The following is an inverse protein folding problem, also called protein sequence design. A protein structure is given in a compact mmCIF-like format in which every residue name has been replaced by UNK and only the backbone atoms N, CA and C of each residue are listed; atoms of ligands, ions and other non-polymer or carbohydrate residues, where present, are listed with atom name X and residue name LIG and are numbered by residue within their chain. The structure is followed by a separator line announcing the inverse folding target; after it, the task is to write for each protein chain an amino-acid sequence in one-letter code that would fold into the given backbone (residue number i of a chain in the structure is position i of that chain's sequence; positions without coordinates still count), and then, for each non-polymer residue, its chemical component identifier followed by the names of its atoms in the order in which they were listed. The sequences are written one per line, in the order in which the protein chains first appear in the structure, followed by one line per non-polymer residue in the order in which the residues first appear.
data_IF_404315729869
#
_entry.id   IF_404315729869
#
_cell.length_a   1.000
_cell.length_b   1.000
_cell.length_c   1.000
_cell.angle_alpha   90.00
_cell.angle_beta   90.00
_cell.angle_gamma   90.00
#
_symmetry.space_group_name_H-M   'P 1'
#
loop_
_entity.id
_entity.type
_entity.pdbx_description
1 polymer ?
#
# COMPACT_ATOMS: atom_id res chain seq x y z
N UNK A 1 51.23 -0.29 8.66
CA UNK A 1 51.28 0.33 9.27
C UNK A 1 51.40 -0.89 11.04
N UNK A 2 51.99 -0.15 11.94
CA UNK A 2 51.63 -1.12 13.08
C UNK A 2 49.87 -0.16 13.40
N UNK A 3 48.89 -1.15 13.91
CA UNK A 3 48.09 0.04 14.79
C UNK A 3 47.76 -0.56 16.54
N UNK A 4 47.76 0.32 17.14
CA UNK A 4 47.34 -0.06 18.45
C UNK A 4 46.30 -0.29 18.77
N UNK A 5 46.36 -1.53 19.90
CA UNK A 5 45.01 -2.12 20.13
C UNK A 5 44.55 -1.97 21.64
N UNK A 6 43.82 -1.36 22.16
CA UNK A 6 43.72 -1.22 23.47
C UNK A 6 42.77 -2.88 24.14
N UNK A 7 43.79 -3.42 25.29
CA UNK A 7 42.95 -4.86 25.87
C UNK A 7 42.03 -4.54 26.13
N UNK A 8 41.95 -3.22 27.24
CA UNK A 8 40.48 -3.47 27.74
C UNK A 8 39.24 -3.18 26.92
N UNK A 9 39.43 -2.27 25.63
CA UNK A 9 38.50 -1.94 24.80
C UNK A 9 37.96 -3.35 24.36
N UNK A 10 38.62 -4.66 23.45
CA UNK A 10 38.29 -5.28 23.18
C UNK A 10 37.57 -6.31 24.09
N UNK A 11 37.97 -6.02 25.21
CA UNK A 11 37.32 -7.12 26.67
C UNK A 11 36.24 -6.53 26.95
N UNK A 12 36.14 -5.27 26.73
CA UNK A 12 34.83 -4.68 27.33
C UNK A 12 33.83 -4.66 25.93
N UNK A 13 34.05 -4.21 24.74
CA UNK A 13 33.34 -4.71 23.70
C UNK A 13 32.69 -6.04 23.41
N UNK A 14 33.47 -7.39 23.58
CA UNK A 14 33.60 -8.62 24.17
C UNK A 14 32.41 -8.80 24.95
N UNK A 15 32.82 -8.99 26.18
CA UNK A 15 31.98 -8.98 27.37
C UNK A 15 30.51 -8.27 27.10
N UNK A 16 30.34 -6.86 26.44
CA UNK A 16 29.10 -6.98 26.01
C UNK A 16 28.22 -7.56 25.02
N UNK A 17 28.77 -8.28 23.81
CA UNK A 17 28.32 -8.79 22.75
C UNK A 17 28.19 -10.45 23.54
N UNK A 18 28.70 -10.73 24.87
CA UNK A 18 28.53 -12.30 25.82
C UNK A 18 29.63 -12.93 24.94
N UNK A 19 30.67 -12.90 24.23
CA UNK A 19 30.86 -13.38 23.45
C UNK A 19 32.54 -14.23 24.21
N UNK A 20 32.51 -15.27 24.00
CA UNK A 20 33.78 -15.77 24.51
C UNK A 20 35.16 -15.27 23.79
N UNK A 21 36.76 -15.81 23.81
CA UNK A 21 37.36 -15.25 23.04
C UNK A 21 37.38 -16.46 21.60
N UNK A 22 37.19 -17.71 21.91
CA UNK A 22 36.71 -18.59 20.86
C UNK A 22 35.39 -18.32 19.72
N UNK A 23 34.83 -17.55 20.23
CA UNK A 23 33.22 -17.29 19.52
C UNK A 23 33.94 -16.06 18.59
N UNK A 24 34.81 -14.76 19.39
CA UNK A 24 35.75 -13.67 19.11
C UNK A 24 36.41 -14.04 17.71
N UNK A 25 37.26 -15.25 17.71
CA UNK A 25 38.12 -16.08 16.56
C UNK A 25 37.15 -16.65 15.73
N UNK A 26 36.62 -17.50 15.86
CA UNK A 26 35.58 -17.74 14.68
C UNK A 26 34.61 -16.51 13.99
N UNK A 27 34.35 -16.14 14.89
CA UNK A 27 33.70 -14.40 14.17
C UNK A 27 34.92 -13.72 13.52
N UNK A 28 35.90 -14.31 13.05
CA UNK A 28 36.86 -13.65 12.58
C UNK A 28 37.20 -14.41 11.18
N UNK A 29 36.52 -14.17 9.59
CA UNK A 29 36.59 -15.01 8.79
C UNK A 29 37.28 -15.10 7.77
N UNK A 30 37.62 -15.73 6.68
CA UNK A 30 38.45 -15.15 5.36
C UNK A 30 39.76 -15.05 5.57
N UNK A 31 39.83 -13.67 5.06
CA UNK A 31 41.18 -12.62 5.07
C UNK A 31 41.31 -12.04 5.96
N UNK A 32 41.22 -11.46 7.03
CA UNK A 32 41.33 -11.31 8.49
C UNK A 32 40.97 -12.25 9.34
N UNK A 33 40.96 -13.32 9.30
CA UNK A 33 41.32 -14.41 10.16
C UNK A 33 42.08 -13.81 11.32
N UNK A 34 41.64 -14.20 12.83
CA UNK A 34 42.73 -13.72 13.71
C UNK A 34 42.42 -14.86 14.22
N UNK A 35 43.79 -15.91 14.71
CA UNK A 35 43.83 -16.82 16.04
C UNK A 35 43.46 -16.81 17.37
N UNK A 36 42.93 -17.78 18.36
CA UNK A 36 42.75 -17.49 19.55
C UNK A 36 43.89 -17.40 20.33
N UNK A 37 45.17 -17.72 19.83
CA UNK A 37 46.55 -17.27 20.88
C UNK A 37 46.92 -15.59 20.42
N UNK A 38 46.37 -15.26 19.04
CA UNK A 38 46.00 -13.84 19.36
C UNK A 38 45.87 -12.62 19.67
N UNK A 39 44.62 -13.45 20.12
CA UNK A 39 43.15 -12.95 20.66
C UNK A 39 43.76 -12.89 22.22
N UNK A 40 43.84 -13.93 22.59
CA UNK A 40 44.92 -14.31 24.36
C UNK A 40 45.80 -13.13 24.56
N UNK A 41 46.86 -12.90 23.54
CA UNK A 41 47.88 -12.12 23.45
C UNK A 41 47.28 -10.90 23.48
N UNK A 42 46.44 -10.44 22.74
CA UNK A 42 46.04 -8.79 23.05
C UNK A 42 45.14 -8.46 23.66
N UNK A 43 44.43 -9.40 24.52
CA UNK A 43 43.57 -9.20 25.82
C UNK A 43 44.46 -9.70 27.02
N UNK A 44 45.47 -10.38 27.04
CA UNK A 44 46.68 -10.68 28.03
C UNK A 44 47.41 -9.66 28.17
N UNK A 45 47.40 -8.39 27.48
CA UNK A 45 48.71 -7.31 27.21
C UNK A 45 47.76 -6.78 28.73
N UNK A 46 48.91 -6.19 29.60
CA UNK A 46 48.65 -5.75 30.84
C UNK A 46 48.77 -4.37 31.46
N UNK A 47 49.60 -3.80 29.81
CA UNK A 47 50.09 -2.48 29.94
C UNK A 47 50.03 -2.20 28.73
N UNK A 48 49.49 -0.64 28.10
CA UNK A 48 49.56 -0.17 27.44
C UNK A 48 48.49 -0.79 25.85
N UNK A 49 48.91 -0.27 24.72
CA UNK A 49 48.65 -0.73 23.67
C UNK A 49 49.29 -1.89 22.79
N UNK A 50 48.42 -2.88 22.57
CA UNK A 50 48.82 -3.97 21.66
C UNK A 50 49.00 -3.51 19.71
N UNK A 51 50.62 -3.42 19.75
CA UNK A 51 50.64 -3.41 18.32
C UNK A 51 50.52 -4.19 17.72
N UNK A 52 49.11 -4.62 16.53
CA UNK A 52 49.17 -5.10 16.37
C UNK A 52 49.04 -4.73 14.06
N UNK A 53 49.30 -6.12 13.54
CA UNK A 53 49.18 -5.76 12.04
C UNK A 53 47.81 -5.13 11.99
N UNK A 54 47.59 -4.38 10.93
CA UNK A 54 46.25 -3.74 10.35
C UNK A 54 45.18 -4.48 9.90
N UNK A 55 45.81 -6.08 9.41
CA UNK A 55 44.91 -6.81 9.26
C UNK A 55 44.02 -7.65 10.27
N UNK A 56 44.57 -7.61 11.45
CA UNK A 56 44.40 -8.06 12.54
C UNK A 56 43.34 -7.17 12.74
N UNK A 57 43.58 -5.78 13.39
CA UNK A 57 43.36 -4.90 13.79
C UNK A 57 41.71 -4.75 13.05
N UNK A 58 41.68 -5.11 12.04
CA UNK A 58 40.58 -4.79 10.57
C UNK A 58 39.93 -6.18 11.05
N UNK A 59 40.17 -7.14 11.40
CA UNK A 59 39.61 -8.12 11.13
C UNK A 59 39.01 -8.11 12.83
N UNK A 60 39.30 -8.10 13.89
CA UNK A 60 38.91 -7.65 15.37
C UNK A 60 37.49 -6.29 15.11
N UNK A 61 37.92 -5.54 14.43
CA UNK A 61 36.84 -4.20 14.16
C UNK A 61 35.87 -4.79 13.10
N UNK A 62 35.64 -5.45 12.72
CA UNK A 62 35.01 -5.96 11.67
C UNK A 62 33.85 -7.24 12.16
N UNK A 63 34.68 -8.21 13.00
CA UNK A 63 34.04 -8.96 14.14
C UNK A 63 33.14 -8.23 15.20
N UNK A 64 34.01 -7.17 15.71
CA UNK A 64 33.24 -6.33 16.82
C UNK A 64 32.15 -5.65 16.28
N UNK A 65 32.39 -4.96 15.39
CA UNK A 65 31.30 -4.06 14.41
C UNK A 65 31.68 -3.16 14.84
N UNK A 66 32.71 -2.64 15.01
CA UNK A 66 33.70 -1.31 15.70
C UNK A 66 34.29 -0.80 14.73
N UNK A 67 34.83 0.93 14.76
CA UNK A 67 35.81 0.94 13.53
C UNK A 67 37.11 0.92 13.96
N UNK A 68 38.41 0.47 13.36
CA UNK A 68 39.50 0.18 13.93
C UNK A 68 40.39 1.23 14.78
N UNK A 69 39.48 2.73 14.70
CA UNK A 69 40.06 3.73 15.02
C UNK A 69 39.06 4.03 16.60
N UNK A 70 38.35 3.21 17.03
CA UNK A 70 37.48 2.91 18.12
C UNK A 70 38.46 1.57 19.17
N UNK A 71 39.17 1.13 18.32
CA UNK A 71 40.12 -0.56 19.26
C UNK A 71 41.20 0.36 19.60
N UNK A 72 41.60 1.28 19.21
CA UNK A 72 43.18 2.17 19.40
C UNK A 72 42.44 3.56 20.48
N UNK A 73 41.33 3.72 20.53
CA UNK A 73 40.91 4.22 21.96
C UNK A 73 40.83 3.70 23.54
N UNK A 74 41.43 4.13 24.57
CA UNK A 74 41.24 3.40 25.76
C UNK A 74 39.39 3.40 26.37
N UNK A 75 39.04 2.89 26.51
CA UNK A 75 37.52 3.04 26.92
C UNK A 75 36.49 3.99 26.38
N UNK A 76 36.99 3.60 24.51
CA UNK A 76 36.27 3.80 23.68
C UNK A 76 34.56 2.85 23.82
N UNK A 77 33.74 3.05 24.66
CA UNK A 77 32.93 2.71 24.75
C UNK A 77 32.22 2.04 23.54
N UNK A 78 31.78 0.96 23.11
CA UNK A 78 31.43 0.61 21.14
C UNK A 78 30.91 1.84 20.85
N UNK A 79 31.48 2.12 19.83
CA UNK A 79 30.01 3.16 18.90
C UNK A 79 29.63 1.59 17.95
N UNK A 80 28.67 1.05 18.89
CA UNK A 80 27.61 0.25 18.89
C UNK A 80 26.98 1.55 18.39
N UNK A 81 26.04 1.76 17.56
CA UNK A 81 24.54 2.40 17.08
C UNK A 81 24.03 2.36 18.46
N UNK A 82 24.26 3.13 19.47
CA UNK A 82 23.06 2.99 20.38
C UNK A 82 22.14 4.38 19.88
N UNK A 83 21.09 4.32 19.10
CA UNK A 83 20.06 4.88 18.84
C UNK A 83 20.54 6.63 19.26
N UNK A 84 20.92 7.18 18.43
CA UNK A 84 20.92 8.56 18.91
C UNK A 84 19.93 8.79 20.17
N UNK A 85 19.71 9.64 21.32
CA UNK A 85 19.29 9.23 22.64
C UNK A 85 18.02 9.98 21.62
N UNK A 86 16.88 9.29 21.67
CA UNK A 86 15.51 9.59 20.78
C UNK A 86 15.16 11.21 21.29
N UNK A 87 15.43 12.08 20.24
CA UNK A 87 15.45 13.89 20.17
C UNK A 87 13.73 13.92 20.66
N UNK A 88 14.27 15.03 22.01
CA UNK A 88 12.76 14.80 22.94
C UNK A 88 11.84 15.26 21.54
N UNK A 89 10.83 14.11 22.05
CA UNK A 89 9.39 14.01 21.42
C UNK A 89 9.43 13.38 20.36
N UNK A 90 10.40 12.65 20.15
CA UNK A 90 10.10 11.75 19.00
C UNK A 90 10.27 10.18 19.64
N UNK A 91 9.23 9.65 18.98
CA UNK A 91 8.61 8.29 19.68
C UNK A 91 9.59 7.06 18.24
N UNK A 92 9.89 5.94 18.26
CA UNK A 92 9.75 4.69 17.93
C UNK A 92 8.16 4.41 17.08
N UNK A 93 7.66 4.54 15.91
CA UNK A 93 6.30 3.79 15.21
C UNK A 93 6.84 2.53 14.68
N UNK A 94 6.83 1.31 15.32
CA UNK A 94 6.81 -0.11 15.20
C UNK A 94 5.41 -0.71 14.53
N UNK A 95 5.50 -1.02 13.39
CA UNK A 95 4.68 -1.23 12.50
C UNK A 95 4.42 -2.28 11.70
N UNK A 96 4.21 -3.52 11.33
CA UNK A 96 4.32 -4.25 10.20
C UNK A 96 3.70 -3.48 9.23
N UNK A 97 4.26 -3.72 7.85
CA UNK A 97 3.39 -2.98 6.79
C UNK A 97 3.49 -4.21 5.66
N UNK A 98 2.18 -3.95 5.00
CA UNK A 98 1.82 -5.46 3.95
C UNK A 98 3.05 -5.03 2.81
N UNK A 99 3.18 -5.67 2.07
CA UNK A 99 4.11 -5.13 0.66
C UNK A 99 3.79 -4.41 -0.14
N UNK A 100 1.39 -4.53 -0.12
CA UNK A 100 0.77 -3.47 -0.97
C UNK A 100 1.38 -2.20 -0.87
N UNK A 101 1.29 -2.07 0.87
CA UNK A 101 0.65 -0.95 1.62
C UNK A 101 2.41 0.03 1.05
N UNK A 102 3.79 -0.79 1.11
CA UNK A 102 5.10 -0.46 0.81
C UNK A 102 5.17 0.09 -0.47
N UNK A 103 5.14 -0.50 -1.46
CA UNK A 103 4.78 -0.18 -3.01
C UNK A 103 4.23 0.85 -2.92
N UNK A 104 2.96 1.04 -2.28
CA UNK A 104 1.93 2.35 -2.39
C UNK A 104 2.51 3.83 -1.85
N UNK A 105 3.52 3.36 -1.05
CA UNK A 105 4.23 4.40 -0.15
C UNK A 105 5.73 5.19 -1.77
N UNK A 106 6.36 3.64 -1.92
CA UNK A 106 7.07 4.20 -3.05
C UNK A 106 6.50 4.73 -3.92
N UNK A 107 5.65 4.20 -4.82
CA UNK A 107 4.82 5.01 -5.77
C UNK A 107 4.48 6.26 -5.43
N UNK A 108 4.21 6.58 -4.15
CA UNK A 108 4.15 8.46 -4.14
C UNK A 108 5.39 9.20 -4.16
N UNK A 109 5.92 8.48 -3.21
CA UNK A 109 7.55 9.32 -3.36
C UNK A 109 8.24 9.12 -5.18
N UNK A 110 8.01 8.43 -5.83
CA UNK A 110 8.54 8.49 -7.22
C UNK A 110 7.08 9.32 -8.36
N UNK A 111 6.12 9.48 -7.73
CA UNK A 111 5.12 10.56 -8.20
C UNK A 111 5.66 11.59 -8.14
N UNK A 112 5.49 12.39 -6.58
CA UNK A 112 5.73 13.35 -6.23
C UNK A 112 6.11 13.75 -5.79
N UNK A 113 7.79 13.50 -5.47
CA UNK A 113 8.95 12.88 -4.48
C UNK A 113 8.07 13.15 -3.15
N UNK A 114 7.26 12.68 -2.52
CA UNK A 114 7.38 13.09 -1.10
C UNK A 114 7.86 11.75 -0.52
N UNK A 115 8.54 11.79 0.45
CA UNK A 115 9.57 10.52 0.96
C UNK A 115 8.33 9.78 1.46
N UNK A 116 8.25 8.37 2.47
CA UNK A 116 7.81 7.64 3.44
C UNK A 116 7.35 8.20 4.50
N UNK A 117 8.76 8.71 5.17
CA UNK A 117 8.47 9.35 6.36
C UNK A 117 7.43 10.68 6.72
N UNK A 118 7.60 11.59 5.28
CA UNK A 118 6.81 12.62 5.15
C UNK A 118 4.73 11.83 5.19
N UNK A 119 4.65 10.97 4.53
CA UNK A 119 3.47 10.35 4.15
C UNK A 119 2.71 10.27 5.21
N UNK A 120 3.77 9.40 6.61
CA UNK A 120 3.42 9.23 7.71
C UNK A 120 3.35 10.39 8.64
N UNK A 121 3.93 11.40 8.72
CA UNK A 121 3.30 12.34 9.49
C UNK A 121 2.53 12.51 9.01
N UNK A 122 2.27 12.96 7.88
CA UNK A 122 1.01 13.95 6.89
C UNK A 122 -0.49 13.00 6.93
N UNK A 123 -0.38 11.43 6.94
CA UNK A 123 -1.44 10.60 7.31
C UNK A 123 -2.42 10.99 7.95
N UNK A 124 -2.47 11.56 9.52
CA UNK A 124 -3.75 11.81 10.62
C UNK A 124 -4.21 12.95 9.73
N UNK A 125 -3.78 14.14 9.58
CA UNK A 125 -4.04 15.37 8.52
C UNK A 125 -4.95 15.27 7.89
N UNK A 126 -4.55 14.03 6.44
CA UNK A 126 -5.31 13.89 5.24
C UNK A 126 -6.07 13.25 5.40
N UNK A 127 -6.40 12.23 6.62
CA UNK A 127 -7.02 11.26 7.27
C UNK A 127 -8.25 11.87 7.36
N UNK A 128 -8.23 13.40 8.58
CA UNK A 128 -8.61 14.17 9.01
C UNK A 128 -9.45 14.88 8.11
N UNK A 129 -9.07 15.49 7.28
CA UNK A 129 -9.40 16.54 5.86
C UNK A 129 -10.47 15.23 5.06
N UNK A 130 -10.02 13.86 5.18
CA UNK A 130 -10.75 12.95 3.86
C UNK A 130 -12.19 12.91 4.56
N UNK A 131 -11.78 12.41 5.96
CA UNK A 131 -13.01 11.90 6.58
C UNK A 131 -14.46 13.01 6.40
N UNK A 132 -13.65 14.39 7.01
CA UNK A 132 -14.93 15.36 6.91
C UNK A 132 -15.22 15.62 5.77
N UNK A 133 -14.92 15.83 4.52
CA UNK A 133 -14.98 15.96 3.24
C UNK A 133 -16.11 14.87 2.57
N UNK A 134 -15.56 13.44 3.28
CA UNK A 134 -16.74 12.72 3.24
C UNK A 134 -17.72 12.68 3.85
N UNK A 135 -17.71 12.84 5.29
CA UNK A 135 -18.98 13.58 6.09
C UNK A 135 -20.08 14.66 5.68
N UNK A 136 -19.11 14.76 4.80
CA UNK A 136 -19.37 16.30 4.08
C UNK A 136 -20.70 16.46 2.91
N UNK A 137 -19.82 15.37 1.79
CA UNK A 137 -20.52 14.76 0.72
C UNK A 137 -21.56 13.76 1.14
N UNK A 138 -21.62 13.34 2.42
CA UNK A 138 -22.72 12.28 2.43
C UNK A 138 -23.86 13.12 3.18
N UNK A 139 -24.09 14.27 3.67
CA UNK A 139 -24.78 15.18 4.23
C UNK A 139 -25.71 15.81 2.49
N UNK A 140 -24.60 15.91 2.18
CA UNK A 140 -25.60 17.05 0.60
C UNK A 140 -26.12 15.97 -0.04
N UNK A 141 -25.61 14.65 0.30
CA UNK A 141 -26.71 13.29 -0.39
C UNK A 141 -27.52 13.44 0.12
N UNK A 142 -27.83 12.97 1.88
CA UNK A 142 -29.18 12.59 2.42
C UNK A 142 -29.73 14.03 2.32
N UNK A 143 -29.06 14.79 2.44
CA UNK A 143 -30.68 16.14 2.46
C UNK A 143 -31.04 15.91 0.94
N UNK A 144 -30.48 15.87 -0.29
CA UNK A 144 -31.05 15.55 -1.22
C UNK A 144 -31.87 14.62 -1.13
N UNK A 145 -31.70 13.38 -1.01
CA UNK A 145 -32.75 12.57 -0.95
C UNK A 145 -33.91 12.38 0.32
N UNK A 146 -33.91 13.02 1.26
CA UNK A 146 -35.34 14.09 2.02
C UNK A 146 -35.84 14.92 1.26
N UNK A 147 -35.54 15.45 0.52
CA UNK A 147 -36.24 16.88 -0.16
C UNK A 147 -36.98 15.90 -1.25
N UNK A 148 -35.75 15.25 -2.48
CA UNK A 148 -36.51 14.27 -2.97
C UNK A 148 -37.96 12.99 -2.76
N UNK A 149 -37.80 12.76 -1.10
CA UNK A 149 -38.75 12.13 -0.74
C UNK A 149 -40.12 12.99 -0.60
N UNK A 150 -39.71 13.79 -0.18
CA UNK A 150 -41.15 15.04 0.10
C UNK A 150 -41.59 15.44 -0.74
N UNK A 151 -41.03 15.25 -1.93
CA UNK A 151 -41.75 16.05 -3.26
C UNK A 151 -42.58 14.59 -3.92
N UNK A 152 -41.92 13.35 -3.82
CA UNK A 152 -42.74 12.11 -4.04
C UNK A 152 -43.62 12.25 -3.12
N UNK A 153 -43.97 11.99 -1.68
CA UNK A 153 -44.64 12.36 -0.59
C UNK A 153 -46.13 13.36 -0.91
N UNK A 154 -45.78 15.15 -1.66
CA UNK A 154 -46.33 15.65 -1.60
C UNK A 154 -47.23 15.28 -3.10
N UNK A 155 -46.79 14.62 -4.39
CA UNK A 155 -47.32 14.24 -5.56
C UNK A 155 -48.19 12.91 -5.37
N UNK A 156 -47.95 12.05 -4.43
CA UNK A 156 -48.44 10.59 -4.12
C UNK A 156 -49.70 10.61 -3.16
N UNK A 157 -50.45 11.87 -2.92
CA UNK A 157 -51.23 11.43 -2.51
C UNK A 157 -52.74 10.95 -2.85
N UNK A 158 -52.90 9.62 -2.16
CA UNK A 158 -53.59 8.67 -2.07
C UNK A 158 -52.99 6.97 -2.38
N UNK A 159 -51.77 7.07 -3.43
CA UNK A 159 -50.96 5.51 -3.55
C UNK A 159 -49.84 5.24 -2.58
N UNK A 160 -50.91 4.28 -1.77
CA UNK A 160 -50.07 3.53 -0.70
C UNK A 160 -48.49 3.31 -1.19
N UNK A 161 -48.38 2.79 -2.39
CA UNK A 161 -46.88 2.09 -2.63
C UNK A 161 -45.76 3.58 -2.50
N UNK A 162 -46.35 4.47 -2.84
CA UNK A 162 -45.63 5.70 -3.21
C UNK A 162 -45.22 6.95 -1.89
N UNK A 163 -45.81 6.43 -1.20
CA UNK A 163 -46.20 6.93 0.42
C UNK A 163 -45.35 5.83 0.92
N UNK A 164 -45.08 4.66 0.45
CA UNK A 164 -43.92 3.78 1.30
C UNK A 164 -42.90 3.94 0.95
N UNK A 165 -42.54 4.35 -0.37
CA UNK A 165 -41.38 4.45 -0.82
C UNK A 165 -40.94 5.88 -0.59
N UNK A 166 -41.53 6.84 -0.21
CA UNK A 166 -41.03 8.20 0.45
C UNK A 166 -40.92 8.02 2.08
N UNK A 167 -41.22 7.46 2.80
CA UNK A 167 -41.28 7.19 3.97
C UNK A 167 -39.85 6.26 4.46
N UNK A 168 -39.98 5.54 3.15
CA UNK A 168 -38.41 4.99 3.44
C UNK A 168 -36.98 5.63 2.80
N UNK A 169 -37.43 6.44 2.06
CA UNK A 169 -36.29 7.41 2.25
C UNK A 169 -36.11 8.44 3.08
N UNK A 170 -37.13 8.66 3.46
CA UNK A 170 -36.67 9.87 5.09
C UNK A 170 -36.01 8.99 5.94
N UNK A 171 -36.39 7.50 6.31
CA UNK A 171 -36.07 6.74 7.33
C UNK A 171 -34.80 6.63 7.20
N UNK A 172 -34.31 6.08 5.96
CA UNK A 172 -32.43 6.02 5.60
C UNK A 172 -31.93 7.58 5.25
N UNK A 173 -32.76 9.05 5.05
CA UNK A 173 -31.73 9.97 5.47
C UNK A 173 -31.72 10.36 6.73
N UNK A 174 -32.33 9.90 7.63
CA UNK A 174 -32.58 10.52 9.07
C UNK A 174 -31.49 9.05 9.83
N UNK A 175 -30.99 8.09 9.35
CA UNK A 175 -30.00 7.24 9.37
C UNK A 175 -29.24 7.15 9.28
N UNK A 176 -28.58 8.18 7.97
CA UNK A 176 -27.43 8.86 7.43
C UNK A 176 -27.37 9.95 8.06
N UNK A 177 -27.63 10.87 8.53
CA UNK A 177 -27.23 12.03 9.34
C UNK A 177 -27.49 11.61 11.21
N UNK A 178 -27.97 10.47 11.23
CA UNK A 178 -27.41 9.67 12.88
C UNK A 178 -26.00 9.29 12.56
N UNK A 179 -25.58 8.46 11.78
CA UNK A 179 -24.20 8.31 11.37
C UNK A 179 -23.19 9.28 11.39
N UNK A 180 -23.89 10.29 10.42
CA UNK A 180 -22.45 11.60 10.32
C UNK A 180 -22.38 12.30 11.76
N UNK A 181 -23.61 12.61 11.95
CA UNK A 181 -23.11 12.94 13.89
C UNK A 181 -22.56 12.42 14.58
N UNK A 182 -22.21 10.84 14.63
CA UNK A 182 -21.69 10.11 15.35
C UNK A 182 -20.26 9.97 15.00
N UNK A 183 -19.63 10.64 13.94
CA UNK A 183 -18.71 10.12 12.43
C UNK A 183 -18.37 8.81 12.34
N UNK A 184 -19.53 8.30 12.17
CA UNK A 184 -19.51 6.82 11.27
C UNK A 184 -18.52 7.05 9.98
N UNK A 185 -17.59 6.81 9.39
CA UNK A 185 -17.38 6.79 8.01
C UNK A 185 -17.44 5.78 7.28
N UNK A 186 -17.52 4.41 8.07
CA UNK A 186 -17.50 3.16 7.09
C UNK A 186 -18.87 2.39 7.74
N UNK A 187 -20.02 3.12 7.95
CA UNK A 187 -21.53 2.62 8.34
C UNK A 187 -21.13 1.41 9.33
N UNK A 188 -20.84 1.54 10.31
CA UNK A 188 -20.44 0.53 10.92
C UNK A 188 -21.81 0.22 12.13
N UNK A 189 -22.17 1.56 12.76
CA UNK A 189 -23.50 1.64 12.73
C UNK A 189 -25.01 1.56 12.41
N UNK A 190 -24.77 0.69 11.25
CA UNK A 190 -25.61 0.35 10.09
C UNK A 190 -27.10 -0.52 11.36
N UNK A 191 -28.40 -0.11 11.20
CA UNK A 191 -29.50 -0.67 12.03
C UNK A 191 -29.99 -1.78 10.76
N UNK A 192 -30.50 -2.73 11.67
CA UNK A 192 -30.89 -3.95 11.33
C UNK A 192 -31.99 -3.59 9.88
N UNK A 193 -32.67 -2.96 10.06
CA UNK A 193 -33.78 -2.24 8.76
C UNK A 193 -32.95 -2.26 7.40
N UNK A 194 -31.33 -1.61 8.00
CA UNK A 194 -30.63 -1.16 6.76
C UNK A 194 -30.62 -2.31 6.07
N UNK A 195 -30.09 -3.82 6.80
CA UNK A 195 -30.04 -4.99 6.01
C UNK A 195 -30.95 -5.63 5.67
N UNK A 196 -32.00 -5.23 6.25
CA UNK A 196 -33.41 -5.76 5.44
C UNK A 196 -33.57 -5.40 3.87
N UNK A 197 -33.49 -3.68 3.85
CA UNK A 197 -33.30 -3.07 2.64
C UNK A 197 -32.18 -3.31 1.55
N UNK A 198 -31.25 -4.94 2.24
CA UNK A 198 -30.39 -4.83 1.12
C UNK A 198 -29.10 -4.28 1.15
N UNK A 199 -28.86 -3.58 2.18
CA UNK A 199 -27.45 -2.96 2.72
C UNK A 199 -26.61 -3.99 3.03
N UNK A 200 -26.00 -4.10 2.10
CA UNK A 200 -24.18 -5.28 2.30
C UNK A 200 -23.05 -4.56 2.33
N UNK A 201 -22.57 -4.55 3.92
CA UNK A 201 -21.16 -3.92 4.21
C UNK A 201 -20.36 -4.59 3.50
N UNK A 202 -20.09 -5.82 2.77
CA UNK A 202 -19.59 -6.31 1.84
C UNK A 202 -19.30 -5.90 0.55
N UNK A 203 -20.41 -5.15 0.48
CA UNK A 203 -20.42 -4.80 -1.39
C UNK A 203 -20.73 -3.33 -1.20
N UNK A 204 -21.19 -2.81 -0.49
CA UNK A 204 -20.62 -1.06 -0.33
C UNK A 204 -20.07 -0.75 1.12
N UNK A 205 -19.77 0.64 0.98
CA UNK A 205 -18.89 1.53 1.80
C UNK A 205 -18.69 2.56 1.64
N UNK A 206 -19.74 3.75 2.08
CA UNK A 206 -19.81 4.90 1.72
C UNK A 206 -18.44 5.87 1.86
N UNK A 207 -17.60 5.73 2.40
CA UNK A 207 -15.83 6.07 2.55
C UNK A 207 -15.64 5.73 1.11
N UNK A 208 -16.00 4.64 0.51
CA UNK A 208 -15.07 4.27 -0.42
C UNK A 208 -16.24 4.41 -1.60
N UNK A 209 -16.92 4.91 -1.76
CA UNK A 209 -17.86 5.91 -2.71
C UNK A 209 -17.45 7.08 -3.10
N UNK A 210 -17.22 7.73 -1.64
CA UNK A 210 -16.97 9.08 -1.69
C UNK A 210 -15.18 9.00 -2.04
N UNK A 211 -14.23 8.12 -1.77
CA UNK A 211 -12.84 8.39 -2.57
C UNK A 211 -13.40 7.98 -4.05
N UNK A 212 -13.62 7.04 -4.56
CA UNK A 212 -14.40 7.12 -5.86
C UNK A 212 -14.26 8.06 -6.49
N UNK A 213 -15.99 8.82 -5.86
CA UNK A 213 -16.57 10.10 -6.33
C UNK A 213 -15.27 11.32 -6.52
N UNK A 214 -14.59 11.53 -5.32
CA UNK A 214 -13.73 12.32 -5.01
C UNK A 214 -12.65 12.28 -5.88
N UNK A 215 -11.95 10.70 -6.46
CA UNK A 215 -10.79 10.87 -7.65
C UNK A 215 -11.55 10.96 -8.61
N UNK A 216 -13.06 10.94 -9.07
CA UNK A 216 -13.40 11.26 -10.54
C UNK A 216 -13.40 12.80 -10.78
N UNK A 217 -13.50 13.61 -9.59
CA UNK A 217 -13.81 14.53 -9.50
C UNK A 217 -12.42 15.41 -9.71
N UNK A 218 -11.43 15.05 -9.24
CA UNK A 218 -10.35 15.86 -9.14
C UNK A 218 -9.22 15.44 -10.50
N UNK A 219 -10.15 14.31 -11.09
CA UNK A 219 -9.65 13.49 -12.36
C UNK A 219 -7.64 12.89 -11.69
N UNK A 220 -8.17 12.07 -10.84
CA UNK A 220 -6.86 11.63 -10.56
C UNK A 220 -6.99 10.13 -11.23
N UNK A 221 -5.67 10.11 -12.19
CA UNK A 221 -5.85 8.74 -13.15
C UNK A 221 -4.36 8.06 -12.54
N UNK A 222 -3.74 8.21 -11.64
CA UNK A 222 -2.94 7.30 -11.10
C UNK A 222 -3.17 6.48 -9.87
N UNK A 223 -4.66 7.14 -9.13
CA UNK A 223 -4.97 6.24 -7.99
C UNK A 223 -6.74 5.33 -8.73
N UNK A 224 -6.90 4.39 -8.42
CA UNK A 224 -7.89 3.17 -8.37
C UNK A 224 -8.05 2.70 -7.08
N UNK A 225 -9.49 2.83 -6.74
CA UNK A 225 -10.40 2.50 -5.52
C UNK A 225 -11.15 1.25 -6.09
N UNK A 226 -10.70 -0.33 -5.18
CA UNK A 226 -11.80 -1.32 -4.99
C UNK A 226 -11.21 -2.11 -6.57
N UNK A 227 -10.47 -2.00 -6.37
CA UNK A 227 -9.78 -2.87 -7.86
C UNK A 227 -10.26 -4.82 -7.63
N UNK A 228 -10.75 -5.21 -8.83
CA UNK A 228 -11.16 -6.76 -8.44
C UNK A 228 -12.05 -6.94 -7.61
N UNK A 229 -13.50 -6.44 -7.63
CA UNK A 229 -14.62 -6.79 -7.22
C UNK A 229 -15.03 -7.04 -5.99
N UNK A 230 -13.88 -6.60 -4.60
CA UNK A 230 -13.92 -6.32 -3.43
C UNK A 230 -13.57 -5.05 -2.90
N UNK A 231 -14.22 -4.05 -2.21
CA UNK A 231 -13.64 -2.96 -1.50
C UNK A 231 -13.02 -2.86 -0.33
N UNK A 232 -13.17 -4.11 0.31
CA UNK A 232 -12.66 -3.87 1.66
C UNK A 232 -10.96 -5.01 1.62
N UNK A 233 -9.91 -4.25 2.56
CA UNK A 233 -8.93 -4.72 3.13
C UNK A 233 -9.62 -5.82 4.59
N UNK A 234 -8.77 -6.82 4.99
CA UNK A 234 -9.31 -7.63 6.69
C UNK A 234 -9.29 -6.63 7.19
N UNK A 235 -8.85 -5.40 7.19
CA UNK A 235 -9.15 -4.11 8.12
C UNK A 235 -10.55 -3.24 8.14
N UNK A 236 -11.26 -3.79 6.72
CA UNK A 236 -12.14 -2.96 6.92
C UNK A 236 -12.05 -1.48 6.09
N UNK A 237 -10.66 -1.13 5.53
CA UNK A 237 -10.10 -0.31 4.82
C UNK A 237 -10.50 -0.54 2.97
N UNK A 238 -10.62 0.47 2.67
CA UNK A 238 -10.90 0.51 0.78
C UNK A 238 -9.60 -0.11 0.33
N UNK A 239 -9.94 -0.99 -0.43
CA UNK A 239 -8.57 -1.33 -1.22
C UNK A 239 -8.36 -0.43 -2.30
N UNK A 240 -7.33 0.34 -2.36
CA UNK A 240 -6.81 1.09 -3.68
C UNK A 240 -5.72 0.58 -4.53
N UNK A 241 -4.72 1.32 -5.15
CA UNK A 241 -3.78 1.02 -6.07
C UNK A 241 -3.21 2.57 -6.08
N UNK A 242 -1.82 2.70 -6.07
CA UNK A 242 -1.43 4.06 -6.86
C UNK A 242 -0.19 3.97 -8.09
N UNK A 243 -0.48 4.59 -8.89
CA UNK A 243 0.63 4.37 -10.18
C UNK A 243 0.15 3.41 -10.89
N UNK A 244 -1.43 2.95 -10.88
CA UNK A 244 -1.63 1.83 -11.71
C UNK A 244 -1.85 2.40 -12.84
N UNK A 245 -1.79 3.74 -13.71
CA UNK A 245 -1.72 3.83 -15.09
C UNK A 245 -0.24 3.64 -15.40
N UNK A 246 0.94 3.98 -14.36
CA UNK A 246 2.10 3.88 -14.61
C UNK A 246 2.60 2.56 -15.15
N UNK A 247 2.20 1.63 -14.12
CA UNK A 247 2.30 0.51 -14.33
C UNK A 247 1.51 -0.65 -15.78
N UNK A 248 0.66 -0.26 -15.59
CA UNK A 248 -0.10 -0.76 -17.05
C UNK A 248 0.77 -0.11 -18.23
N UNK A 249 1.38 1.24 -18.50
CA UNK A 249 2.58 1.36 -19.44
C UNK A 249 3.65 0.49 -19.52
N UNK A 250 4.03 0.47 -18.17
CA UNK A 250 5.26 -0.65 -18.29
C UNK A 250 5.25 -2.05 -18.79
N UNK A 251 4.03 -2.36 -18.08
CA UNK A 251 3.81 -4.16 -18.36
C UNK A 251 2.79 -4.05 -19.95
N UNK A 252 2.12 -2.89 -20.47
CA UNK A 252 1.54 -3.43 -21.81
C UNK A 252 0.28 -3.92 -20.86
N UNK A 253 -0.14 -3.90 -19.50
CA UNK A 253 -1.19 -4.21 -19.24
C UNK A 253 -1.31 -6.35 -19.22
N UNK A 254 0.36 -6.45 -19.19
CA UNK A 254 0.23 -8.02 -18.97
C UNK A 254 -0.45 -8.54 -17.44
N UNK A 255 -1.11 -8.99 -17.37
CA UNK A 255 -1.27 -9.32 -15.60
C UNK A 255 -0.54 -9.84 -15.13
N UNK A 256 0.21 -10.82 -15.00
CA UNK A 256 1.05 -11.40 -14.59
C UNK A 256 2.39 -10.02 -14.15
N UNK A 257 3.05 -10.06 -14.82
CA UNK A 257 4.33 -9.02 -14.39
C UNK A 257 3.22 -7.44 -14.02
N UNK A 258 2.07 -6.63 -14.41
CA UNK A 258 1.36 -5.80 -13.56
C UNK A 258 0.89 -6.62 -12.20
N UNK A 259 0.84 -7.45 -11.98
CA UNK A 259 0.54 -7.83 -10.53
C UNK A 259 2.02 -7.68 -9.84
N UNK A 260 2.84 -8.41 -10.28
CA UNK A 260 4.53 -8.31 -9.99
C UNK A 260 4.86 -7.38 -9.40
N UNK A 261 4.59 -6.14 -10.45
CA UNK A 261 4.81 -4.70 -9.67
C UNK A 261 3.77 -4.55 -8.66
N UNK A 262 2.93 -4.46 -8.85
CA UNK A 262 1.53 -3.96 -8.26
C UNK A 262 1.64 -4.46 -6.73
N UNK A 263 1.94 -5.92 -6.70
CA UNK A 263 2.63 -6.39 -5.13
C UNK A 263 3.65 -6.27 -4.09
N UNK A 264 4.52 -5.56 -5.40
CA UNK A 264 6.24 -5.33 -4.88
C UNK A 264 7.38 -6.37 -4.94
N UNK A 265 6.46 -7.49 -5.18
CA UNK A 265 7.65 -8.33 -5.68
C UNK A 265 9.10 -7.96 -6.50
N UNK A 266 8.90 -7.01 -7.54
CA UNK A 266 9.80 -6.54 -8.31
C UNK A 266 9.56 -4.86 -7.73
N UNK A 267 10.47 -4.04 -7.75
CA UNK A 267 10.62 -2.72 -7.93
C UNK A 267 10.83 -1.89 -9.26
N UNK A 268 10.14 -1.42 -9.91
CA UNK A 268 10.54 -0.37 -10.76
C UNK A 268 11.97 0.30 -10.81
N UNK A 269 12.88 0.70 -10.03
CA UNK A 269 14.36 0.54 -10.49
C UNK A 269 14.74 -1.06 -10.63
N UNK A 270 14.33 -2.01 -9.88
CA UNK A 270 14.72 -2.98 -10.29
C UNK A 270 14.85 -3.78 -11.43
N UNK A 271 14.13 -3.08 -12.31
CA UNK A 271 14.42 -3.62 -13.98
C UNK A 271 15.46 -3.06 -14.24
N UNK A 272 16.09 -3.45 -15.08
CA UNK A 272 17.31 -3.79 -15.93
C UNK A 272 17.06 -2.54 -16.95
N UNK A 273 18.07 -1.59 -17.09
CA UNK A 273 17.87 -0.36 -18.04
C UNK A 273 17.46 -1.53 -19.79
N UNK A 274 18.44 -1.99 -20.06
CA UNK A 274 17.83 -2.89 -21.05
C UNK A 274 16.57 -3.65 -21.45
N UNK A 275 15.92 -3.99 -20.50
CA UNK A 275 14.84 -4.39 -20.46
C UNK A 275 13.94 -2.67 -20.69
N UNK A 276 13.94 -2.07 -20.37
CA UNK A 276 13.28 -1.04 -20.33
C UNK A 276 12.69 -0.52 -21.81
N UNK A 277 13.52 -0.65 -22.89
CA UNK A 277 13.31 -0.60 -24.63
C UNK A 277 12.36 -0.87 -24.77
N UNK A 278 11.37 -0.19 -25.57
CA UNK A 278 10.10 -0.29 -26.09
C UNK A 278 9.75 -2.03 -26.63
N UNK A 279 10.82 -2.15 -27.48
CA UNK A 279 11.08 -3.41 -28.35
C UNK A 279 11.15 -4.82 -26.91
N UNK A 280 11.23 -4.55 -26.13
CA UNK A 280 11.80 -5.60 -24.92
C UNK A 280 10.97 -5.92 -24.21
N UNK A 281 9.32 -5.66 -24.64
CA UNK A 281 8.36 -5.79 -23.46
C UNK A 281 7.92 -7.22 -23.29
N UNK A 282 8.26 -8.03 -24.34
CA UNK A 282 8.12 -9.45 -23.77
C UNK A 282 9.28 -10.38 -22.98
N UNK A 283 10.20 -9.50 -23.13
CA UNK A 283 11.52 -9.66 -22.21
C UNK A 283 11.33 -9.38 -20.82
N UNK A 284 10.86 -8.25 -20.62
CA UNK A 284 10.41 -7.60 -19.73
C UNK A 284 9.50 -8.63 -18.80
N UNK A 285 8.30 -8.33 -19.40
CA UNK A 285 7.24 -8.96 -18.76
C UNK A 285 7.23 -10.58 -18.29
N UNK A 286 8.36 -11.21 -18.93
CA UNK A 286 8.60 -12.66 -18.40
C UNK A 286 9.21 -12.25 -18.02
N UNK A 287 10.59 -11.48 -17.39
CA UNK A 287 11.16 -11.51 -16.42
C UNK A 287 10.47 -10.56 -15.01
N UNK A 288 9.33 -10.28 -14.90
CA UNK A 288 8.44 -9.58 -13.91
C UNK A 288 8.02 -10.91 -13.58
N UNK A 289 7.31 -11.60 -14.39
CA UNK A 289 6.85 -13.13 -13.92
C UNK A 289 8.10 -13.85 -13.11
N UNK A 290 8.61 -13.87 -13.41
CA UNK A 290 9.89 -14.80 -12.75
C UNK A 290 9.89 -14.31 -11.78
N UNK A 291 9.82 -13.69 -11.24
CA UNK A 291 9.92 -12.71 -9.66
C UNK A 291 8.44 -13.28 -9.02
N UNK A 292 7.78 -13.66 -9.42
CA UNK A 292 6.23 -14.10 -8.77
C UNK A 292 6.56 -15.65 -8.18
N UNK A 293 6.03 -16.13 -6.99
CA UNK A 293 5.89 -17.24 -6.71
C UNK A 293 5.27 -18.15 -6.67
N UNK A 294 5.20 -19.47 -7.42
CA UNK A 294 4.26 -20.22 -8.14
C UNK A 294 3.21 -20.70 -7.62
N UNK A 295 2.78 -20.59 -6.50
CA UNK A 295 1.62 -20.65 -6.15
C UNK A 295 0.79 -19.60 -6.38
N UNK A 296 1.32 -17.98 -6.29
CA UNK A 296 0.60 -16.80 -6.80
C UNK A 296 0.19 -17.12 -8.65
N UNK A 297 1.09 -17.36 -9.14
CA UNK A 297 0.57 -17.77 -10.32
C UNK A 297 -0.19 -18.43 -10.75
N UNK A 298 -0.05 -19.79 -10.38
CA UNK A 298 -1.01 -20.66 -10.25
C UNK A 298 -2.27 -20.02 -10.27
N UNK A 299 -2.24 -19.53 -9.10
CA UNK A 299 -3.93 -18.79 -8.33
C UNK A 299 -4.36 -17.72 -9.64
N UNK A 300 -3.32 -16.92 -10.14
CA UNK A 300 -3.66 -16.01 -11.02
C UNK A 300 -4.16 -16.54 -12.22
N UNK A 301 -3.36 -17.59 -12.89
CA UNK A 301 -4.15 -18.39 -14.10
C UNK A 301 -5.62 -19.11 -13.82
N UNK A 302 -5.78 -19.68 -12.57
CA UNK A 302 -7.04 -20.34 -12.00
C UNK A 302 -8.22 -19.48 -11.76
N UNK A 303 -7.51 -18.08 -11.69
CA UNK A 303 -8.91 -16.95 -11.47
C UNK A 303 -8.89 -16.42 -12.85
N UNK A 304 -8.41 -16.40 -13.81
CA UNK A 304 -8.05 -16.01 -15.49
C UNK A 304 -9.01 -16.93 -15.75
N UNK A 305 -8.89 -18.18 -15.21
CA UNK A 305 -10.19 -19.60 -16.12
C UNK A 305 -11.44 -19.08 -16.07
N UNK A 306 -11.52 -18.90 -14.58
CA UNK A 306 -12.44 -18.63 -13.99
C UNK A 306 -13.28 -17.50 -14.66
N UNK A 307 -12.76 -16.38 -14.48
CA UNK A 307 -13.40 -15.38 -15.51
C UNK A 307 -13.09 -15.13 -16.70
N UNK A 308 -12.77 -15.87 -17.10
CA UNK A 308 -12.69 -16.45 -18.90
C UNK A 308 -13.84 -17.38 -19.35
N UNK A 309 -14.12 -18.20 -18.41
CA UNK A 309 -15.31 -18.74 -18.65
C UNK A 309 -16.93 -18.03 -17.82
N UNK A 310 -16.72 -17.11 -17.15
CA UNK A 310 -18.00 -16.46 -16.75
C UNK A 310 -18.05 -15.06 -18.08
N UNK A 311 -17.31 -14.99 -18.99
CA UNK A 311 -17.57 -14.20 -19.88
C UNK A 311 -18.66 -14.41 -20.73
N UNK A 312 -20.08 -13.69 -20.15
CA UNK A 312 -21.02 -14.35 -21.35
C UNK A 312 -20.62 -14.48 -22.95
N UNK A 313 -20.80 -15.39 -23.62
CA UNK A 313 -20.36 -15.34 -25.16
C UNK A 313 -20.92 -14.08 -25.61
N UNK A 314 -20.19 -13.19 -26.58
CA UNK A 314 -21.14 -11.87 -26.75
C UNK A 314 -21.98 -12.57 -27.66
N UNK A 315 -23.28 -11.58 -26.90
CA UNK A 315 -24.48 -11.95 -27.65
C UNK A 315 -24.77 -11.95 -29.48
N UNK A 316 -25.05 -12.50 -29.85
CA UNK A 316 -24.62 -12.42 -31.10
C UNK A 316 -25.68 -10.44 -31.45
N UNK A 317 -25.19 -9.64 -31.91
CA UNK A 317 -25.19 -8.50 -32.25
C UNK A 317 -27.17 -8.20 -32.41
N UNK A 318 -27.56 -7.77 -31.82
CA UNK A 318 -29.13 -7.83 -31.69
C UNK A 318 -29.52 -7.36 -33.42
N UNK A 319 -30.06 -7.82 -34.47
CA UNK A 319 -30.30 -7.25 -35.43
C UNK A 319 -30.38 -5.35 -35.63
N UNK A 320 -29.96 -4.79 -36.37
CA UNK A 320 -30.35 -3.00 -36.19
C UNK A 320 -31.45 -3.12 -36.37
N UNK A 321 -32.28 -2.38 -35.42
CA UNK A 321 -33.98 -2.09 -35.53
C UNK A 321 -34.00 -1.57 -36.86
N UNK A 322 -34.92 -2.42 -37.62
CA UNK A 322 -35.33 -2.04 -39.02
C UNK A 322 -35.72 -0.49 -39.25
N UNK A 323 -35.17 0.44 -39.68
CA UNK A 323 -35.89 1.93 -39.61
C UNK A 323 -37.20 1.84 -40.20
N UNK A 324 -38.49 2.76 -39.18
CA UNK A 324 -39.87 2.68 -39.44
C UNK A 324 -40.04 3.14 -40.78
N UNK A 325 -40.86 2.52 -41.24
CA UNK A 325 -41.59 2.91 -42.79
C UNK A 325 -42.54 3.83 -42.58
N UNK A 326 -41.91 4.90 -43.32
CA UNK A 326 -42.62 6.00 -43.17
C UNK A 326 -43.97 6.58 -43.86
N UNK A 327 -44.70 5.78 -43.47
CA UNK A 327 -46.01 5.60 -44.10
C UNK A 327 -46.79 7.26 -44.11
N UNK A 328 -46.06 7.93 -44.90
CA UNK A 328 -46.74 9.46 -45.32
C UNK A 328 -47.02 9.21 -46.24
N UNK A 329 -48.54 9.17 -46.48
CA UNK A 329 -49.53 9.32 -47.44
C UNK A 329 -49.68 10.64 -47.91
N UNK A 330 -49.32 11.88 -48.88
CA UNK A 330 -49.70 13.19 -48.74
C UNK A 330 -51.31 13.24 -48.72
N UNK A 331 -52.05 13.50 -48.17
CA UNK A 331 -53.50 14.12 -48.52
C UNK A 331 -53.33 15.27 -49.45
N UNK A 332 -54.09 15.09 -50.80
CA UNK A 332 -54.75 15.97 -51.49
C UNK A 332 -55.34 17.13 -50.97
N UNK A 333 -54.73 18.12 -51.35
CA UNK A 333 -55.60 18.95 -51.51
C UNK A 333 -56.68 19.88 -52.40
N UNK A 334 -57.77 19.69 -51.73
CA UNK A 334 -59.06 20.11 -53.37
C UNK A 334 -59.17 21.94 -53.20
N UNK A 335 -59.14 22.17 -54.49
CA UNK A 335 -59.26 23.28 -54.73
C UNK A 335 -60.34 23.73 -54.62
N UNK A 336 -60.63 25.46 -53.70
CA UNK A 336 -61.73 26.17 -53.69
C UNK A 336 -60.94 27.65 -53.62
#
# INVERSE_FOLDING_TARGET
MPTPIHPDTVKSIRALKRWTQEQLAEATRGKHKVGLATIKRIEGTKTGSYEANDRVAEGLARALGVTVQALSTPGAAPAGQQPPAPKPGMRQLRTMIDEETTHAFRMVEQLYGIPPQTQIVMAPLFAALLAEASLDWRRDRAERMQAAAREVSSLATGHLAAARASNQALNCAAWELSRIANRDLFCDDAPDEAYEQGYDPNKGNPFSDFLAHFIQQIGARTVEIAPGGGWKTRKGMPRYRIGAEAVAQITARDPEASYALMRGHVRMTDIPAELMAPERLADRNAWLASHLPEAERAELRARRERTGRDRPSPQPARPAPSAPKSSHSPKEQPDA
#
